data_IF_864003664927
#
_entry.id   IF_864003664927
#
_cell.length_a   1.000
_cell.length_b   1.000
_cell.length_c   1.000
_cell.angle_alpha   90.00
_cell.angle_beta   90.00
_cell.angle_gamma   90.00
#
_symmetry.space_group_name_H-M   'P 1'
#
loop_
_entity.id
_entity.type
_entity.pdbx_description
1 polymer ?
#
# COMPACT_ATOMS: atom_id res chain seq x y z
N UNK A 1 3.03 -29.03 11.96
CA UNK A 1 2.20 -27.76 12.21
C UNK A 1 1.61 -27.78 10.48
N UNK A 2 0.42 -28.16 10.42
CA UNK A 2 -0.41 -27.78 9.31
C UNK A 2 -0.56 -26.26 9.17
N UNK A 3 0.12 -25.14 8.56
CA UNK A 3 -0.50 -23.92 8.32
C UNK A 3 -1.36 -23.80 6.85
N UNK A 4 -2.61 -25.27 7.29
CA UNK A 4 -3.38 -25.06 5.52
C UNK A 4 -4.53 -24.21 5.96
N UNK A 5 -4.76 -23.07 6.33
CA UNK A 5 -5.65 -22.29 6.33
C UNK A 5 -5.24 -21.14 5.46
N UNK A 6 -5.45 -20.97 4.01
CA UNK A 6 -4.81 -20.17 3.18
C UNK A 6 -6.01 -18.77 3.62
N UNK A 7 -7.13 -19.27 3.75
CA UNK A 7 -8.06 -18.34 3.89
C UNK A 7 -8.06 -17.30 5.36
N UNK A 8 -7.84 -18.08 5.86
CA UNK A 8 -7.39 -18.10 7.93
C UNK A 8 -6.27 -16.59 7.24
N UNK A 9 -4.89 -17.08 6.93
CA UNK A 9 -4.00 -16.22 6.89
C UNK A 9 -3.95 -15.03 5.71
N UNK A 10 -5.05 -14.95 4.79
CA UNK A 10 -5.11 -14.19 4.21
C UNK A 10 -6.34 -13.32 4.68
N UNK A 11 -6.80 -13.45 5.55
CA UNK A 11 -8.23 -12.56 6.43
C UNK A 11 -7.19 -11.71 7.52
N UNK A 12 -6.03 -12.23 8.29
CA UNK A 12 -5.38 -12.05 9.18
C UNK A 12 -4.41 -11.06 8.64
N UNK A 13 -4.17 -11.39 7.39
CA UNK A 13 -2.91 -10.54 6.71
C UNK A 13 -4.24 -9.36 5.68
N UNK A 14 -4.54 -9.55 5.36
CA UNK A 14 -6.02 -8.10 4.76
C UNK A 14 -6.34 -7.53 5.98
N UNK A 15 -6.50 -7.63 7.15
CA UNK A 15 -6.85 -7.15 8.10
C UNK A 15 -5.69 -6.07 8.58
N UNK A 16 -4.73 -6.95 8.94
CA UNK A 16 -3.30 -6.33 9.86
C UNK A 16 -2.60 -5.10 8.67
N UNK A 17 -3.00 -5.58 7.25
CA UNK A 17 -2.59 -4.36 6.65
C UNK A 17 -3.66 -3.34 6.40
N UNK A 18 -4.54 -3.50 6.55
CA UNK A 18 -5.58 -2.40 6.43
C UNK A 18 -5.50 -1.70 7.65
N UNK A 19 -5.08 -1.87 8.71
CA UNK A 19 -4.70 -1.26 10.02
C UNK A 19 -3.62 -0.26 9.82
N UNK A 20 -2.45 -1.18 9.17
CA UNK A 20 -1.29 -0.54 9.10
C UNK A 20 -1.25 0.46 8.16
N UNK A 21 -1.85 0.48 7.07
CA UNK A 21 -2.25 1.72 6.29
C UNK A 21 -3.15 2.58 6.59
N UNK A 22 -4.53 2.32 7.43
CA UNK A 22 -4.65 3.28 8.20
C UNK A 22 -4.13 3.92 9.45
N UNK A 23 -3.14 4.08 9.88
CA UNK A 23 -1.98 4.16 11.25
C UNK A 23 -1.61 5.05 10.35
N UNK A 24 -0.88 4.84 9.25
CA UNK A 24 0.28 5.52 8.68
C UNK A 24 -0.73 6.52 7.69
N UNK A 25 -1.90 6.49 7.43
CA UNK A 25 -2.72 7.36 6.82
C UNK A 25 -3.20 8.73 7.92
N UNK A 26 -3.29 8.12 9.56
CA UNK A 26 -3.39 9.08 10.68
C UNK A 26 -2.44 9.93 10.95
N UNK A 27 -1.08 9.38 10.48
CA UNK A 27 0.01 10.16 11.42
C UNK A 27 0.56 11.17 9.91
N UNK A 28 -0.04 10.58 9.24
CA UNK A 28 0.59 11.17 8.12
C UNK A 28 0.34 12.89 7.50
N UNK A 29 0.73 13.68 7.97
CA UNK A 29 0.22 15.56 7.76
C UNK A 29 0.04 15.60 5.86
N UNK A 30 -1.31 16.38 6.01
CA UNK A 30 -2.07 16.89 4.49
C UNK A 30 -0.80 17.41 3.66
N UNK A 31 -0.35 18.71 4.51
CA UNK A 31 0.82 19.09 4.07
C UNK A 31 1.90 19.06 3.27
N UNK A 32 2.59 17.57 3.87
CA UNK A 32 3.44 16.83 3.46
C UNK A 32 3.36 15.94 2.28
N UNK A 33 1.83 15.68 2.24
CA UNK A 33 1.35 14.67 1.11
C UNK A 33 1.19 15.82 -0.26
N UNK A 34 0.79 17.13 -0.07
CA UNK A 34 0.28 17.83 -0.79
C UNK A 34 1.51 18.79 -1.42
N UNK A 35 3.10 18.72 -0.49
CA UNK A 35 4.30 18.82 -1.35
C UNK A 35 4.73 17.75 -1.94
N UNK A 36 4.94 16.13 -1.86
CA UNK A 36 4.93 15.15 -2.09
C UNK A 36 4.77 14.15 -3.34
N UNK A 37 3.16 14.05 -3.29
CA UNK A 37 1.95 13.36 -3.93
C UNK A 37 2.85 12.89 -5.73
N UNK A 38 2.89 14.02 -6.51
CA UNK A 38 3.50 14.35 -7.93
C UNK A 38 4.12 12.77 -8.35
N UNK A 39 5.88 13.09 -7.75
CA UNK A 39 6.55 12.54 -7.05
C UNK A 39 6.39 10.76 -6.50
N UNK A 40 5.63 11.05 -5.67
CA UNK A 40 5.37 9.86 -5.36
C UNK A 40 4.82 8.96 -6.03
N UNK A 41 3.71 9.38 -6.80
CA UNK A 41 2.55 8.97 -7.75
C UNK A 41 3.26 8.36 -9.10
N UNK A 42 4.55 9.41 -9.39
CA UNK A 42 5.02 8.09 -10.57
C UNK A 42 5.51 7.44 -9.95
N UNK A 43 6.60 7.52 -9.47
CA UNK A 43 7.37 6.37 -8.49
C UNK A 43 6.88 5.08 -8.01
N UNK A 44 5.65 5.48 -7.25
CA UNK A 44 5.01 4.61 -6.72
C UNK A 44 4.35 3.62 -8.00
N UNK A 45 4.32 3.87 -9.37
CA UNK A 45 3.15 3.41 -10.70
C UNK A 45 4.66 3.04 -11.43
N UNK A 46 5.59 3.97 -11.81
CA UNK A 46 6.78 3.68 -12.84
C UNK A 46 7.77 2.85 -12.10
N UNK A 47 8.53 3.11 -10.78
CA UNK A 47 9.35 2.80 -10.15
C UNK A 47 8.91 1.04 -9.98
N UNK A 48 7.50 1.12 -9.02
CA UNK A 48 7.40 -0.44 -8.89
C UNK A 48 7.07 -1.04 -10.44
N UNK A 49 6.06 -0.99 -11.30
CA UNK A 49 6.60 -1.94 -12.81
C UNK A 49 8.31 -2.51 -13.35
N UNK A 50 9.36 -1.22 -13.26
CA UNK A 50 10.64 -1.07 -13.25
C UNK A 50 10.99 -2.52 -12.31
N UNK A 51 10.61 -1.96 -10.97
CA UNK A 51 11.14 -3.26 -10.18
C UNK A 51 10.68 -4.42 -10.02
N UNK A 52 9.06 -4.56 -10.25
CA UNK A 52 8.72 -5.84 -10.43
C UNK A 52 8.66 -6.48 -11.98
N UNK A 53 9.38 -6.07 -13.00
CA UNK A 53 9.66 -6.53 -14.41
C UNK A 53 10.98 -6.92 -13.83
N UNK A 54 11.88 -5.98 -13.83
CA UNK A 54 13.11 -6.83 -13.30
C UNK A 54 13.20 -7.66 -12.21
N UNK A 55 12.78 -7.59 -11.25
CA UNK A 55 13.00 -8.86 -10.53
C UNK A 55 12.02 -10.12 -11.01
N UNK A 56 10.52 -10.09 -11.61
CA UNK A 56 10.43 -10.78 -12.35
C UNK A 56 10.95 -11.54 -13.59
N UNK A 57 11.61 -10.83 -14.43
CA UNK A 57 12.67 -11.07 -15.16
C UNK A 57 13.77 -12.18 -14.81
N UNK A 58 14.23 -11.85 -13.55
CA UNK A 58 15.38 -12.36 -13.01
C UNK A 58 14.70 -13.79 -12.71
N UNK A 59 13.38 -13.45 -11.86
CA UNK A 59 12.87 -15.18 -11.42
C UNK A 59 12.54 -16.05 -12.35
N UNK A 60 11.82 -15.40 -13.44
CA UNK A 60 11.69 -16.25 -15.11
C UNK A 60 13.04 -16.88 -15.10
N UNK A 61 14.11 -16.25 -15.74
CA UNK A 61 15.46 -16.30 -15.76
C UNK A 61 15.72 -17.75 -15.04
N UNK A 62 16.08 -17.54 -13.50
CA UNK A 62 16.45 -18.12 -11.94
C UNK A 62 15.60 -19.57 -12.20
N UNK A 63 14.26 -19.30 -12.23
CA UNK A 63 13.30 -20.68 -11.65
C UNK A 63 12.52 -21.55 -13.23
N UNK A 64 13.29 -21.29 -13.93
CA UNK A 64 12.79 -21.25 -15.46
C UNK A 64 11.22 -21.20 -15.46
N UNK A 65 10.87 -20.23 -15.55
CA UNK A 65 9.44 -20.02 -15.04
C UNK A 65 8.74 -19.44 -16.35
N UNK A 66 7.67 -19.83 -17.17
CA UNK A 66 7.25 -18.80 -17.95
C UNK A 66 7.42 -17.34 -17.44
N UNK A 67 7.68 -16.15 -18.53
CA UNK A 67 7.63 -14.72 -18.42
C UNK A 67 6.37 -14.06 -17.14
N UNK A 68 5.09 -14.76 -16.99
CA UNK A 68 3.80 -14.17 -16.69
C UNK A 68 4.44 -14.82 -15.01
N UNK A 69 3.98 -15.84 -15.07
CA UNK A 69 4.49 -16.39 -13.56
C UNK A 69 5.82 -15.39 -12.78
N UNK A 70 6.73 -15.40 -13.49
CA UNK A 70 8.16 -14.92 -13.56
C UNK A 70 7.31 -13.33 -12.35
N UNK A 71 7.08 -12.56 -13.17
CA UNK A 71 6.19 -11.23 -13.46
C UNK A 71 5.76 -11.02 -12.01
N UNK A 72 4.24 -12.49 -12.58
CA UNK A 72 3.55 -12.56 -10.55
C UNK A 72 4.35 -12.24 -9.67
N UNK A 73 5.70 -12.94 -9.84
CA UNK A 73 6.44 -13.41 -8.31
C UNK A 73 7.15 -12.08 -8.39
N UNK A 74 7.60 -11.28 -9.46
CA UNK A 74 8.12 -9.53 -8.75
C UNK A 74 7.26 -9.13 -8.51
N UNK A 75 5.73 -8.94 -9.16
CA UNK A 75 4.48 -7.76 -8.46
C UNK A 75 4.32 -8.81 -7.29
N UNK A 76 4.96 -9.71 -6.62
CA UNK A 76 4.39 -10.00 -5.40
C UNK A 76 5.06 -9.28 -4.33
N UNK A 77 6.66 -9.58 -4.97
CA UNK A 77 7.75 -8.99 -3.72
C UNK A 77 8.33 -7.85 -3.85
N UNK A 78 7.83 -7.03 -5.33
CA UNK A 78 7.61 -5.29 -5.31
C UNK A 78 7.51 -4.59 -4.48
N UNK A 79 6.30 -5.00 -3.65
CA UNK A 79 6.35 -3.96 -2.54
C UNK A 79 7.30 -3.98 -1.45
N UNK A 80 7.36 -2.48 -0.93
CA UNK A 80 8.49 -1.91 -0.29
C UNK A 80 8.08 -1.21 1.11
N UNK A 81 8.35 -1.73 2.23
CA UNK A 81 7.80 -2.06 3.56
C UNK A 81 8.89 -0.76 4.70
N UNK A 82 8.40 0.61 4.29
CA UNK A 82 9.34 1.55 5.17
C UNK A 82 8.80 1.56 6.71
N UNK A 83 7.74 0.79 7.46
CA UNK A 83 7.77 0.48 8.71
C UNK A 83 8.39 -0.38 8.98
N UNK A 84 9.00 -1.46 8.16
CA UNK A 84 10.02 -2.72 8.77
C UNK A 84 11.34 -2.10 8.86
N UNK A 85 12.26 -0.84 7.57
CA UNK A 85 12.87 -0.34 7.83
C UNK A 85 13.57 0.49 8.89
N UNK A 86 12.16 1.08 9.49
CA UNK A 86 12.35 2.24 10.53
C UNK A 86 12.34 1.70 11.67
N UNK A 87 11.69 0.48 11.36
CA UNK A 87 11.83 -0.68 13.22
C UNK A 87 13.12 -0.87 13.45
N UNK A 88 13.87 -1.29 12.12
CA UNK A 88 15.09 -1.99 12.18
C UNK A 88 16.14 -0.37 12.59
N UNK A 89 16.18 0.40 11.99
CA UNK A 89 17.30 1.81 12.03
C UNK A 89 16.85 2.33 13.04
N UNK A 90 15.63 2.68 14.32
CA UNK A 90 15.31 2.75 15.09
C UNK A 90 15.71 2.14 16.21
N UNK A 91 15.78 0.87 16.17
CA UNK A 91 16.56 -0.26 16.96
C UNK A 91 18.07 -0.69 16.90
N UNK A 92 18.91 0.11 15.66
CA UNK A 92 20.27 0.47 15.13
C UNK A 92 21.17 1.70 16.00
N UNK A 93 19.98 2.62 16.25
CA UNK A 93 20.32 3.63 17.05
C UNK A 93 20.43 4.91 16.05
N UNK A 94 19.93 5.00 15.07
CA UNK A 94 19.97 5.81 13.99
C UNK A 94 18.46 6.21 13.21
N UNK A 95 18.33 7.75 14.18
CA UNK A 95 17.54 8.73 13.62
C UNK A 95 17.33 9.18 12.73
N UNK A 96 16.20 8.95 11.70
CA UNK A 96 15.97 9.41 10.55
C UNK A 96 15.27 10.98 10.22
N UNK A 97 15.68 11.98 9.53
CA UNK A 97 15.29 13.34 9.62
C UNK A 97 13.62 13.10 9.45
N UNK A 98 12.80 13.89 9.97
CA UNK A 98 11.18 13.82 10.19
C UNK A 98 10.73 13.60 8.45
N UNK A 99 11.85 14.90 7.48
CA UNK A 99 11.28 14.89 6.03
C UNK A 99 11.60 13.35 5.38
N UNK A 100 12.64 12.60 5.58
CA UNK A 100 13.01 11.42 4.73
C UNK A 100 11.94 10.27 5.24
N UNK A 101 11.78 10.07 6.53
CA UNK A 101 10.88 9.18 7.40
C UNK A 101 9.43 9.76 6.53
N UNK A 102 9.17 10.66 5.90
CA UNK A 102 7.53 11.32 5.61
C UNK A 102 7.30 11.24 4.20
N UNK A 103 8.56 10.87 3.39
CA UNK A 103 8.92 10.68 2.10
C UNK A 103 8.80 9.00 2.11
N UNK A 104 9.81 8.86 2.70
CA UNK A 104 9.55 6.98 2.69
C UNK A 104 8.34 6.43 2.83
N UNK A 105 7.53 7.04 4.07
CA UNK A 105 6.28 6.31 4.11
C UNK A 105 4.98 6.54 3.45
N UNK A 106 5.09 7.85 2.36
CA UNK A 106 4.44 8.22 1.33
C UNK A 106 4.72 7.20 0.30
N UNK A 107 6.09 7.14 0.03
CA UNK A 107 6.94 5.96 -1.02
C UNK A 107 6.15 4.37 -0.78
N UNK A 108 6.36 3.86 0.07
CA UNK A 108 6.14 2.98 0.53
C UNK A 108 4.30 2.44 0.74
N UNK A 109 3.63 3.83 1.05
CA UNK A 109 2.44 3.14 0.97
C UNK A 109 1.52 3.65 -0.35
N UNK A 110 1.99 4.62 -0.99
CA UNK A 110 1.68 4.68 -2.44
C UNK A 110 1.73 3.28 -2.96
N UNK A 111 2.90 2.50 -3.14
CA UNK A 111 3.50 1.46 -3.98
C UNK A 111 2.30 0.46 -3.41
N UNK A 112 2.13 -0.09 -2.40
CA UNK A 112 1.24 -1.29 -2.43
C UNK A 112 0.18 -1.02 -2.64
N UNK A 113 -0.80 -0.36 -3.29
CA UNK A 113 -2.17 -0.21 -4.27
C UNK A 113 -1.64 -1.22 -5.37
N UNK A 114 -0.39 -0.23 -6.01
CA UNK A 114 0.26 -0.99 -7.14
C UNK A 114 0.53 -2.34 -7.43
N UNK A 115 1.38 -2.51 -6.44
CA UNK A 115 2.14 -3.80 -6.01
C UNK A 115 1.13 -4.89 -6.22
N UNK A 116 -0.36 -4.44 -5.75
CA UNK A 116 -1.53 -5.09 -5.14
C UNK A 116 -2.29 -5.29 -6.71
N UNK A 117 -2.04 -4.11 -7.62
CA UNK A 117 -2.70 -4.37 -8.84
C UNK A 117 -2.07 -5.20 -9.96
N UNK A 118 -0.73 -5.10 -9.89
CA UNK A 118 0.32 -5.85 -10.60
C UNK A 118 0.07 -7.20 -10.61
N UNK A 119 -0.47 -7.65 -9.54
CA UNK A 119 -0.42 -9.12 -8.67
C UNK A 119 -1.78 -9.72 -9.18
N UNK A 120 -2.93 -8.57 -8.96
CA UNK A 120 -4.17 -9.10 -9.24
C UNK A 120 -4.40 -9.41 -10.89
N UNK A 121 -3.88 -8.46 -11.35
CA UNK A 121 -3.46 -8.17 -13.22
C UNK A 121 -3.12 -9.07 -13.58
N UNK A 122 -1.83 -9.61 -13.29
CA UNK A 122 -1.63 -10.97 -13.33
C UNK A 122 -1.88 -12.07 -13.33
N UNK A 123 -2.76 -12.35 -12.23
CA UNK A 123 -3.46 -13.44 -12.18
C UNK A 123 -4.65 -13.45 -12.77
N UNK A 124 -5.52 -12.92 -13.15
CA UNK A 124 -6.11 -12.42 -13.92
C UNK A 124 -6.00 -12.82 -15.90
N UNK A 125 -4.77 -12.56 -15.83
CA UNK A 125 -4.43 -12.90 -16.81
C UNK A 125 -3.99 -14.69 -17.05
N UNK A 126 -3.03 -14.82 -15.94
CA UNK A 126 -2.59 -16.20 -15.56
C UNK A 126 -3.97 -17.15 -16.01
N UNK A 127 -5.10 -16.53 -15.46
CA UNK A 127 -6.58 -17.30 -15.31
C UNK A 127 -7.07 -17.35 -16.79
N UNK A 128 -6.70 -16.58 -17.66
CA UNK A 128 -7.38 -16.56 -19.22
C UNK A 128 -8.61 -15.50 -19.08
N UNK A 129 -8.69 -15.09 -17.83
CA UNK A 129 -10.05 -14.02 -17.21
C UNK A 129 -10.09 -13.02 -18.40
N UNK A 130 -8.86 -12.10 -18.72
CA UNK A 130 -8.67 -11.19 -19.20
C UNK A 130 -7.24 -11.11 -19.86
N UNK A 131 -7.71 -10.29 -21.11
CA UNK A 131 -6.23 -9.87 -22.14
C UNK A 131 -5.40 -8.60 -21.89
N UNK A 132 -4.16 -9.06 -22.46
CA UNK A 132 -3.08 -7.60 -22.51
C UNK A 132 -3.90 -6.47 -22.99
N UNK A 133 -3.77 -5.70 -22.52
CA UNK A 133 -4.09 -4.29 -23.18
C UNK A 133 -5.34 -3.73 -22.32
N UNK A 134 -6.20 -3.49 -23.38
CA UNK A 134 -7.51 -2.17 -22.82
C UNK A 134 -8.29 -3.00 -21.46
N UNK A 135 -8.31 -4.12 -21.18
CA UNK A 135 -9.01 -4.78 -20.11
C UNK A 135 -8.19 -4.31 -19.16
N UNK A 136 -6.72 -4.71 -19.04
CA UNK A 136 -5.60 -4.44 -18.18
C UNK A 136 -5.99 -2.95 -17.59
N UNK A 137 -6.01 -2.06 -18.70
CA UNK A 137 -5.99 -0.72 -18.76
C UNK A 137 -7.26 0.07 -18.01
N UNK A 138 -8.32 -0.72 -18.15
CA UNK A 138 -9.77 -0.37 -17.40
C UNK A 138 -10.02 -1.04 -15.89
N UNK A 139 -9.22 -2.01 -15.52
CA UNK A 139 -8.93 -2.45 -14.41
C UNK A 139 -8.18 -1.51 -13.81
N UNK A 140 -7.15 -1.32 -14.71
CA UNK A 140 -6.31 -0.46 -13.64
C UNK A 140 -6.70 0.83 -12.95
N UNK A 141 -7.78 1.74 -14.06
CA UNK A 141 -8.33 2.47 -13.88
C UNK A 141 -9.19 2.56 -13.01
N UNK A 142 -10.57 1.41 -12.82
CA UNK A 142 -11.00 1.29 -12.07
C UNK A 142 -10.74 0.90 -10.76
N UNK A 143 -9.38 0.47 -10.31
CA UNK A 143 -8.87 0.35 -9.24
C UNK A 143 -8.53 1.50 -8.20
N UNK A 144 -7.39 2.43 -9.44
CA UNK A 144 -7.21 3.50 -8.72
C UNK A 144 -8.64 4.67 -8.55
N UNK A 145 -9.27 4.51 -9.44
CA UNK A 145 -10.47 5.56 -9.20
C UNK A 145 -11.48 5.54 -8.19
N UNK A 146 -11.67 3.88 -7.95
CA UNK A 146 -12.76 3.47 -7.00
C UNK A 146 -12.29 3.92 -5.38
N UNK A 147 -10.66 2.86 -5.66
CA UNK A 147 -10.03 3.40 -4.48
C UNK A 147 -10.08 4.65 -4.11
N UNK A 148 -9.51 5.88 -4.66
CA UNK A 148 -9.40 7.01 -4.30
C UNK A 148 -10.97 6.97 -3.81
N UNK A 149 -12.06 7.46 -4.86
CA UNK A 149 -13.62 7.43 -4.42
C UNK A 149 -13.88 7.34 -2.96
N UNK A 150 -13.37 5.76 -3.05
CA UNK A 150 -14.06 5.19 -1.58
C UNK A 150 -13.63 5.33 -0.59
N UNK A 151 -12.39 5.56 -0.93
CA UNK A 151 -10.89 5.90 0.20
C UNK A 151 -11.28 7.51 1.18
N UNK A 152 -11.88 8.17 -0.31
CA UNK A 152 -12.41 10.01 0.37
C UNK A 152 -13.53 10.09 0.55
N UNK A 153 -14.21 9.00 0.22
CA UNK A 153 -15.84 9.14 0.84
C UNK A 153 -15.83 8.33 2.22
N UNK A 154 -15.26 6.88 2.55
CA UNK A 154 -15.22 6.60 4.39
C UNK A 154 -14.47 7.65 5.09
N UNK A 155 -13.34 8.09 4.48
CA UNK A 155 -12.54 9.50 4.99
C UNK A 155 -12.95 10.19 5.60
N UNK A 156 -14.17 11.08 4.78
CA UNK A 156 -14.61 12.05 5.12
C UNK A 156 -16.07 12.02 5.79
N UNK A 157 -16.93 10.52 5.57
CA UNK A 157 -17.43 10.24 6.77
C UNK A 157 -17.17 9.87 8.05
N UNK A 158 -16.09 9.18 8.05
CA UNK A 158 -15.17 8.97 9.46
C UNK A 158 -14.77 10.24 9.98
N UNK A 159 -14.32 11.74 9.32
CA UNK A 159 -14.41 12.90 10.11
C UNK A 159 -15.69 13.86 10.17
N UNK A 160 -16.89 13.53 9.40
CA UNK A 160 -17.79 14.10 9.61
C UNK A 160 -18.61 13.65 11.41
N UNK A 161 -18.41 11.75 11.55
CA UNK A 161 -18.97 11.05 12.22
C UNK A 161 -18.28 12.11 13.83
N UNK A 162 -16.82 11.89 13.80
CA UNK A 162 -15.93 12.09 14.78
C UNK A 162 -16.26 13.74 14.88
N UNK A 163 -16.25 14.64 14.31
CA UNK A 163 -16.83 15.85 14.52
C UNK A 163 -18.35 16.39 15.06
N UNK A 164 -19.03 15.32 14.81
CA UNK A 164 -20.64 15.24 15.32
C UNK A 164 -21.17 14.53 16.47
N UNK A 165 -19.74 13.72 16.78
CA UNK A 165 -19.82 13.26 18.59
C UNK A 165 -19.60 14.80 19.38
N UNK A 166 -20.28 14.99 19.73
CA UNK A 166 -20.46 15.79 21.20
C UNK A 166 -19.93 15.02 22.32
N UNK A 167 -18.99 14.77 22.66
CA UNK A 167 -18.23 14.47 23.56
C UNK A 167 -18.83 15.43 24.58
N UNK A 168 -19.85 15.06 25.37
CA UNK A 168 -20.53 16.04 26.50
C UNK A 168 -19.87 15.48 28.00
N UNK A 169 -18.67 15.21 28.04
CA UNK A 169 -17.82 15.30 28.92
C UNK A 169 -16.66 16.63 28.96
N UNK A 170 -16.89 17.46 29.46
CA UNK A 170 -15.82 18.73 28.94
C UNK A 170 -14.29 18.20 29.93
N UNK A 171 -14.44 17.13 30.30
CA UNK A 171 -12.94 16.84 31.17
C UNK A 171 -11.99 15.75 30.27
N UNK A 172 -12.41 15.00 29.47
CA UNK A 172 -11.47 14.35 28.64
C UNK A 172 -10.23 14.83 27.75
N UNK A 173 -10.66 15.93 27.21
CA UNK A 173 -9.86 16.49 26.42
C UNK A 173 -8.38 16.67 26.27
N UNK A 174 -7.75 17.00 28.00
CA UNK A 174 -6.71 16.96 28.39
C UNK A 174 -5.50 15.31 27.78
N UNK A 175 -6.53 14.41 27.78
CA UNK A 175 -5.81 13.06 27.23
C UNK A 175 -5.48 12.63 26.19
N UNK A 176 -6.42 13.22 25.11
CA UNK A 176 -6.81 13.08 23.53
C UNK A 176 -5.28 14.54 23.36
N UNK A 177 -5.08 15.05 24.13
CA UNK A 177 -3.66 15.85 23.35
C UNK A 177 -2.34 15.74 23.89
N UNK A 178 -2.40 14.54 24.68
CA UNK A 178 -0.80 14.58 25.20
C UNK A 178 -0.68 12.66 25.60
N UNK A 179 -1.49 12.33 24.24
CA UNK A 179 -1.09 10.64 23.91
C UNK A 179 -1.03 10.35 22.42
#
# INVERSE_FOLDING_TARGET
LEFEDYKLAHAIGTLALAMILFDGGLSTKIESVKSAWKPAVTLATLGVLITAGITGAAAAWVLNLPWLEGLLLGSIVGSTDAAAVFSILRNGGVGLPPKIASTLEMESGTNDPMAIFMTIGCIELLAQRMTFGVELLSLFAMQMVFGVLIGAAIGGLAVWIVNRIQLGAAGLYPVLVTS
#
